data_IF_327654830663
#
_entry.id   IF_327654830663
#
_cell.length_a   1.000
_cell.length_b   1.000
_cell.length_c   1.000
_cell.angle_alpha   90.00
_cell.angle_beta   90.00
_cell.angle_gamma   90.00
#
_symmetry.space_group_name_H-M   'P 1'
#
loop_
_entity.id
_entity.type
_entity.pdbx_description
1 polymer ?
#
# COMPACT_ATOMS: atom_id res chain seq x y z
N UNK A 1 18.28 -15.51 -10.83
CA UNK A 1 18.96 -14.25 -10.52
C UNK A 1 18.29 -14.35 -9.81
N UNK A 2 18.27 -14.60 -8.09
CA UNK A 2 17.17 -13.98 -6.95
C UNK A 2 17.09 -12.38 -6.56
N UNK A 3 15.65 -11.79 -7.33
CA UNK A 3 15.65 -10.73 -7.38
C UNK A 3 14.97 -9.64 -5.86
N UNK A 4 15.85 -9.30 -5.11
CA UNK A 4 15.26 -9.04 -4.11
C UNK A 4 15.36 -7.25 -3.78
N UNK A 5 14.13 -6.83 -3.05
CA UNK A 5 14.38 -5.38 -3.24
C UNK A 5 13.09 -4.97 -1.99
N UNK A 6 12.85 -3.76 -1.81
CA UNK A 6 12.06 -3.06 -1.23
C UNK A 6 10.96 -2.33 -1.82
N UNK A 7 9.73 -2.98 -2.31
CA UNK A 7 8.33 -1.00 -3.13
C UNK A 7 7.79 -0.60 -1.84
N UNK A 8 7.93 0.37 -2.15
CA UNK A 8 7.12 1.58 -1.49
C UNK A 8 6.22 2.14 -2.03
N UNK A 9 4.95 2.09 -0.95
CA UNK A 9 3.67 2.76 -1.45
C UNK A 9 3.38 3.97 -0.60
N UNK A 10 3.44 5.06 -1.41
CA UNK A 10 3.14 6.10 -0.90
C UNK A 10 1.28 6.50 -0.75
N UNK A 11 1.13 5.89 0.85
CA UNK A 11 -0.20 6.58 1.20
C UNK A 11 -0.77 8.12 1.10
N UNK A 12 -1.75 8.16 2.37
CA UNK A 12 -2.09 9.63 2.44
C UNK A 12 -3.21 9.44 3.87
N UNK A 13 -2.78 10.03 4.76
CA UNK A 13 -4.04 10.40 5.70
C UNK A 13 -5.75 10.20 5.28
N UNK A 14 -5.55 10.87 4.08
CA UNK A 14 -7.05 10.40 3.87
C UNK A 14 -7.53 8.81 3.72
N UNK A 15 -6.58 8.48 4.08
CA UNK A 15 -6.84 6.55 4.07
C UNK A 15 -7.45 6.49 5.51
N UNK A 16 -6.91 7.23 6.12
CA UNK A 16 -7.41 6.76 7.65
C UNK A 16 -8.54 7.83 8.20
N UNK A 17 -8.34 8.94 7.52
CA UNK A 17 -9.04 9.92 8.17
C UNK A 17 -9.58 10.65 6.77
N UNK A 18 -10.57 10.61 6.56
CA UNK A 18 -11.56 10.75 5.30
C UNK A 18 -11.82 12.17 5.26
N UNK A 19 -12.15 13.52 4.22
CA UNK A 19 -12.54 14.02 4.31
C UNK A 19 -13.65 14.57 2.88
N UNK A 20 -14.45 15.39 3.22
CA UNK A 20 -15.73 15.81 2.35
C UNK A 20 -15.24 15.90 1.07
N UNK A 21 -15.88 15.63 0.10
CA UNK A 21 -15.90 15.68 -1.30
C UNK A 21 -14.30 15.34 -1.99
N UNK A 22 -13.82 14.23 -0.93
CA UNK A 22 -12.51 13.14 -1.30
C UNK A 22 -12.61 12.21 -1.59
N UNK A 23 -14.17 11.44 -1.49
CA UNK A 23 -15.11 9.97 -1.47
C UNK A 23 -13.79 9.05 -2.38
N UNK A 24 -13.54 9.70 -3.74
CA UNK A 24 -12.77 8.67 -4.92
C UNK A 24 -11.35 8.38 -4.70
N UNK A 25 -10.89 9.53 -3.98
CA UNK A 25 -9.69 9.82 -3.48
C UNK A 25 -8.99 8.94 -1.85
N UNK A 26 -9.98 8.93 -1.05
CA UNK A 26 -10.58 8.72 0.61
C UNK A 26 -10.57 7.07 0.40
N UNK A 27 -10.82 6.18 -0.66
CA UNK A 27 -11.49 4.94 -0.85
C UNK A 27 -10.29 4.82 -1.64
N UNK A 28 -9.35 5.09 -2.99
CA UNK A 28 -8.07 5.00 -3.25
C UNK A 28 -7.27 4.75 -2.36
N UNK A 29 -6.78 5.71 -1.26
CA UNK A 29 -5.91 5.43 -0.70
C UNK A 29 -6.08 4.31 0.69
N UNK A 30 -7.78 4.05 0.93
CA UNK A 30 -7.50 3.19 2.17
C UNK A 30 -7.10 1.32 1.15
N UNK A 31 -8.18 1.47 0.04
CA UNK A 31 -7.74 0.25 -1.03
C UNK A 31 -6.16 -0.14 -1.01
N UNK A 32 -5.16 1.07 -1.28
CA UNK A 32 -3.70 0.87 -1.02
C UNK A 32 -3.26 -0.06 0.26
N UNK A 33 -4.08 0.42 1.48
CA UNK A 33 -3.22 -0.92 2.43
C UNK A 33 -3.59 -2.24 2.47
N UNK A 34 -5.18 -2.24 1.50
CA UNK A 34 -5.08 -3.46 1.83
C UNK A 34 -4.43 -4.46 0.77
N UNK A 35 -4.29 -3.36 -0.57
CA UNK A 35 -3.33 -4.31 -1.24
C UNK A 35 -1.82 -3.88 -1.61
N UNK A 36 -0.98 -3.21 -0.55
CA UNK A 36 -0.12 -3.54 0.21
C UNK A 36 0.27 -4.55 1.30
N UNK A 37 -0.91 -5.03 2.17
CA UNK A 37 -1.11 -6.02 2.93
C UNK A 37 -1.07 -7.54 2.24
N UNK A 38 -1.66 -7.30 0.66
CA UNK A 38 -1.85 -8.83 -0.26
C UNK A 38 -0.80 -9.04 -0.95
N UNK A 39 0.09 -7.63 -1.22
CA UNK A 39 1.36 -7.86 -1.95
C UNK A 39 3.02 -8.08 -0.95
N UNK A 40 2.72 -7.76 0.45
CA UNK A 40 3.62 -8.36 1.15
C UNK A 40 3.25 -9.75 1.20
N UNK A 41 2.34 -10.19 1.63
CA UNK A 41 2.19 -12.18 1.51
C UNK A 41 2.33 -12.58 0.38
N UNK A 42 1.94 -11.90 -0.69
CA UNK A 42 2.35 -12.72 -2.00
C UNK A 42 3.76 -12.71 -2.58
N UNK A 43 4.31 -11.46 -1.97
CA UNK A 43 6.00 -11.10 -2.47
C UNK A 43 6.80 -11.79 -1.71
N UNK A 44 6.67 -12.26 -0.52
CA UNK A 44 7.69 -12.68 0.77
C UNK A 44 8.34 -13.78 0.49
N UNK A 45 7.95 -14.59 -0.42
CA UNK A 45 8.48 -16.24 -1.30
C UNK A 45 9.83 -15.71 -1.93
N UNK A 46 9.40 -14.79 -2.58
CA UNK A 46 10.39 -14.25 -3.60
C UNK A 46 11.83 -13.12 -2.88
N UNK A 47 11.17 -12.72 -1.51
CA UNK A 47 12.26 -12.00 -0.92
C UNK A 47 11.94 -10.59 -1.26
N UNK A 48 10.74 -10.30 -1.70
CA UNK A 48 10.04 -8.53 -1.53
C UNK A 48 9.88 -8.21 -0.39
N UNK A 49 10.04 -7.09 0.00
CA UNK A 49 9.81 -6.48 1.26
C UNK A 49 8.74 -5.41 1.00
N UNK A 50 7.46 -5.21 1.40
CA UNK A 50 6.41 -3.93 0.58
C UNK A 50 6.27 -3.37 1.92
N UNK A 51 6.70 -1.91 1.85
CA UNK A 51 6.14 -0.88 2.85
C UNK A 51 5.18 0.01 1.96
N UNK A 52 4.20 -0.02 3.21
CA UNK A 52 3.40 1.39 2.72
C UNK A 52 3.61 2.71 3.78
N UNK A 53 3.36 3.61 2.85
CA UNK A 53 4.25 5.05 4.16
C UNK A 53 2.89 6.27 3.54
N UNK A 54 2.20 6.42 5.21
CA UNK A 54 1.29 7.02 5.50
C UNK A 54 1.65 8.58 4.90
#
# INVERSE_FOLDING_TARGET
MKANGTIVQIGSVAGVIPYVFGSVYNASKAALHSFSDSLRVELAPFGYFVFFRL
#
